data_IF_183026428237
#
_entry.id   IF_183026428237
#
_cell.length_a   1.000
_cell.length_b   1.000
_cell.length_c   1.000
_cell.angle_alpha   90.00
_cell.angle_beta   90.00
_cell.angle_gamma   90.00
#
_symmetry.space_group_name_H-M   'P 1'
#
loop_
_entity.id
_entity.type
_entity.pdbx_description
1 polymer ?
#
# COMPACT_ATOMS: atom_id res chain seq x y z
N UNK A 1 4.74 -21.57 -48.38
CA UNK A 1 5.31 -19.94 -48.03
C UNK A 1 4.87 -20.31 -46.47
N UNK A 2 6.27 -19.66 -45.44
CA UNK A 2 5.67 -19.92 -43.97
C UNK A 2 5.49 -18.20 -43.69
N UNK A 3 4.73 -17.90 -43.11
CA UNK A 3 4.32 -16.82 -42.19
C UNK A 3 5.35 -16.50 -41.32
N UNK A 4 6.49 -15.87 -41.38
CA UNK A 4 6.98 -15.19 -40.21
C UNK A 4 6.06 -14.65 -38.86
N UNK A 5 5.97 -15.26 -37.64
CA UNK A 5 4.98 -14.70 -36.73
C UNK A 5 6.26 -13.43 -36.51
N UNK A 6 5.48 -12.32 -36.58
CA UNK A 6 5.16 -11.00 -36.06
C UNK A 6 5.92 -11.03 -34.62
N UNK A 7 7.01 -11.02 -33.88
CA UNK A 7 7.64 -10.98 -32.97
C UNK A 7 7.03 -9.64 -32.30
N UNK A 8 5.50 -9.65 -31.70
CA UNK A 8 4.75 -8.56 -31.06
C UNK A 8 5.98 -8.07 -29.40
N UNK A 9 6.28 -6.77 -30.31
CA UNK A 9 6.86 -5.73 -29.24
C UNK A 9 7.48 -6.41 -27.92
N UNK A 10 8.72 -6.72 -28.48
CA UNK A 10 9.29 -6.99 -26.58
C UNK A 10 9.13 -5.39 -25.86
N UNK A 11 8.68 -5.12 -24.60
CA UNK A 11 8.54 -3.49 -23.85
C UNK A 11 9.79 -3.61 -23.84
N UNK A 12 9.98 -2.66 -23.97
CA UNK A 12 11.04 -2.15 -23.40
C UNK A 12 11.80 -2.06 -21.76
N UNK A 13 12.10 -3.29 -21.34
CA UNK A 13 12.50 -3.07 -19.85
C UNK A 13 11.21 -4.51 -18.98
N UNK A 14 11.36 -3.99 -17.85
CA UNK A 14 10.69 -4.17 -17.07
C UNK A 14 8.87 -4.01 -16.85
N UNK A 15 7.92 -4.49 -16.47
CA UNK A 15 6.60 -4.51 -16.97
C UNK A 15 5.55 -5.00 -15.76
N UNK A 16 5.32 -3.80 -15.39
CA UNK A 16 4.02 -4.28 -14.00
C UNK A 16 2.47 -4.49 -14.72
N UNK A 17 2.20 -5.85 -14.75
CA UNK A 17 0.57 -6.06 -15.17
C UNK A 17 -0.02 -5.95 -14.45
N UNK A 18 -1.37 -5.64 -14.60
CA UNK A 18 -2.75 -5.04 -13.71
C UNK A 18 -3.63 -6.08 -15.08
N UNK A 19 -3.70 -7.30 -14.45
CA UNK A 19 -5.07 -8.10 -15.19
C UNK A 19 -6.41 -7.27 -15.79
N UNK A 20 -7.12 -7.70 -16.33
CA UNK A 20 -8.25 -7.58 -16.61
C UNK A 20 -9.74 -7.55 -15.69
N UNK A 21 -9.70 -8.70 -14.91
CA UNK A 21 -9.79 -9.33 -14.03
C UNK A 21 -9.84 -7.98 -12.92
N UNK A 22 -8.61 -7.63 -12.35
CA UNK A 22 -8.29 -6.74 -11.27
C UNK A 22 -9.47 -5.47 -12.07
N UNK A 23 -8.93 -5.01 -12.82
CA UNK A 23 -9.08 -3.49 -13.39
C UNK A 23 -10.92 -3.41 -13.35
N UNK A 24 -11.33 -4.70 -13.19
CA UNK A 24 -12.91 -4.82 -13.69
C UNK A 24 -13.36 -4.98 -12.00
N UNK A 25 -12.83 -5.37 -10.97
CA UNK A 25 -13.57 -5.62 -9.71
C UNK A 25 -13.55 -4.58 -9.23
N UNK A 26 -14.25 -4.72 -8.05
CA UNK A 26 -15.06 -3.61 -7.23
C UNK A 26 -13.86 -2.92 -6.23
N UNK A 27 -12.99 -3.81 -5.84
CA UNK A 27 -12.07 -3.72 -4.97
C UNK A 27 -11.11 -2.58 -5.94
N UNK A 28 -10.49 -2.82 -7.32
CA UNK A 28 -10.09 -1.47 -7.67
C UNK A 28 -10.58 -0.14 -8.13
N UNK A 29 -12.27 -0.81 -8.64
CA UNK A 29 -13.01 0.43 -9.38
C UNK A 29 -13.48 1.15 -8.52
N UNK A 30 -12.91 1.17 -6.73
CA UNK A 30 -13.15 2.13 -5.95
C UNK A 30 -11.73 2.48 -5.46
N UNK A 31 -10.55 2.54 -5.96
CA UNK A 31 -9.61 3.17 -5.55
C UNK A 31 -9.49 4.25 -5.96
N UNK A 32 -8.74 5.64 -5.30
CA UNK A 32 -8.25 6.94 -5.85
C UNK A 32 -7.51 6.92 -6.95
N UNK A 33 -7.19 7.50 -7.52
CA UNK A 33 -5.86 7.98 -8.74
C UNK A 33 -4.49 7.26 -8.43
N UNK A 34 -4.17 7.68 -7.02
CA UNK A 34 -2.96 7.51 -6.02
C UNK A 34 -3.10 6.24 -5.51
N UNK A 35 -4.21 5.23 -5.11
CA UNK A 35 -3.72 3.88 -4.70
C UNK A 35 -3.49 3.03 -6.11
N UNK A 36 -4.36 3.22 -7.21
CA UNK A 36 -4.02 2.63 -8.22
C UNK A 36 -2.81 2.98 -9.02
N UNK A 37 -2.20 4.47 -8.98
CA UNK A 37 -0.74 4.51 -9.19
C UNK A 37 0.52 3.71 -8.38
N UNK A 38 -0.43 3.16 -7.02
CA UNK A 38 0.71 2.84 -5.83
C UNK A 38 0.83 1.28 -6.12
N UNK A 39 -0.61 0.93 -6.56
CA UNK A 39 -0.85 -0.35 -6.79
C UNK A 39 0.25 -0.96 -7.94
N UNK A 40 0.34 0.00 -8.62
CA UNK A 40 1.23 -0.18 -9.89
C UNK A 40 2.41 -0.34 -9.91
N UNK A 41 3.03 0.81 -8.36
CA UNK A 41 4.27 0.20 -8.09
C UNK A 41 4.50 -0.62 -7.31
N UNK A 42 3.68 -1.25 -6.38
CA UNK A 42 4.30 -2.80 -6.09
C UNK A 42 4.32 -3.97 -6.82
N UNK A 43 3.32 -3.54 -7.88
CA UNK A 43 3.52 -4.26 -9.48
C UNK A 43 5.07 -4.57 -10.06
N UNK A 44 5.52 -3.12 -10.09
CA UNK A 44 6.81 -2.88 -10.34
C UNK A 44 7.82 -3.74 -9.69
N UNK A 45 7.62 -3.65 -8.57
CA UNK A 45 8.65 -4.03 -7.52
C UNK A 45 8.45 -5.73 -7.32
N UNK A 46 7.39 -6.09 -8.16
CA UNK A 46 7.16 -7.93 -7.87
C UNK A 46 8.64 -8.30 -9.25
N UNK A 47 8.85 -9.64 -8.49
CA UNK A 47 9.87 -10.22 -9.44
C UNK A 47 9.34 -11.62 -9.76
N UNK A 48 8.22 -11.82 -9.45
CA UNK A 48 7.63 -13.18 -9.75
C UNK A 48 7.87 -14.21 -8.62
N UNK A 49 8.92 -14.31 -7.35
CA UNK A 49 9.11 -14.79 -6.27
C UNK A 49 8.89 -14.24 -4.87
N UNK A 50 9.06 -12.48 -4.56
CA UNK A 50 9.02 -11.97 -3.76
C UNK A 50 7.57 -11.38 -3.40
N UNK A 51 6.24 -12.38 -3.89
CA UNK A 51 4.88 -11.90 -3.66
C UNK A 51 4.56 -11.41 -2.17
N UNK A 52 5.69 -12.13 -1.51
CA UNK A 52 5.16 -11.54 0.14
C UNK A 52 6.44 -11.18 1.24
N UNK A 53 7.36 -10.19 0.14
CA UNK A 53 8.53 -10.10 0.39
C UNK A 53 8.86 -8.81 -0.26
N UNK A 54 7.80 -7.92 -0.57
CA UNK A 54 7.67 -6.29 -1.17
C UNK A 54 8.08 -5.43 -0.28
N UNK A 55 9.81 -5.08 -0.51
CA UNK A 55 10.30 -3.81 0.58
C UNK A 55 9.63 -2.80 -0.01
N UNK A 56 9.11 -1.69 0.59
CA UNK A 56 8.78 -0.10 0.63
C UNK A 56 8.62 0.46 1.35
N UNK A 57 10.01 1.20 1.37
CA UNK A 57 10.40 2.85 2.46
C UNK A 57 9.84 3.62 2.42
N UNK A 58 10.21 4.44 3.11
CA UNK A 58 9.58 5.82 3.05
C UNK A 58 10.13 6.69 2.41
N UNK A 59 11.18 6.36 2.14
CA UNK A 59 11.91 7.55 1.11
C UNK A 59 11.95 7.36 -0.32
N UNK A 60 11.64 5.79 -1.04
CA UNK A 60 10.53 5.44 -2.16
C UNK A 60 9.19 6.37 -2.26
N UNK A 61 8.27 5.84 -0.89
CA UNK A 61 6.79 6.07 -0.50
C UNK A 61 7.19 8.34 -1.41
N UNK A 62 7.80 9.02 -0.38
CA UNK A 62 7.98 10.06 -0.92
C UNK A 62 8.64 10.58 -2.08
N UNK A 63 9.05 9.94 -2.95
CA UNK A 63 9.72 10.29 -4.19
C UNK A 63 8.59 10.17 -5.28
N UNK A 64 7.32 8.81 -4.79
CA UNK A 64 5.92 9.10 -5.94
C UNK A 64 4.88 10.16 -5.37
N UNK A 65 5.17 9.94 -3.85
CA UNK A 65 3.70 10.99 -3.77
C UNK A 65 3.29 11.52 -2.22
N UNK A 66 3.12 12.41 -1.59
CA UNK A 66 2.98 13.15 -0.35
C UNK A 66 2.87 11.89 0.26
N UNK A 67 3.59 11.84 1.69
CA UNK A 67 3.55 11.09 2.34
C UNK A 67 2.00 10.27 3.52
N UNK A 68 1.15 11.61 3.63
CA UNK A 68 -0.21 10.93 4.14
C UNK A 68 -1.21 10.60 2.56
N UNK A 69 -0.53 10.93 1.66
CA UNK A 69 -1.48 10.39 0.61
C UNK A 69 -0.80 8.89 0.09
N UNK A 70 0.54 8.69 0.68
CA UNK A 70 0.57 7.16 0.38
C UNK A 70 0.34 6.33 1.43
N UNK A 71 -0.04 6.79 2.86
CA UNK A 71 -0.77 6.13 4.44
C UNK A 71 -1.99 5.72 3.97
N UNK A 72 -2.45 6.90 2.80
CA UNK A 72 -4.22 6.60 2.94
C UNK A 72 -4.37 5.32 1.63
N UNK A 73 -3.46 5.89 1.00
CA UNK A 73 -3.56 4.81 -0.55
C UNK A 73 -3.17 3.31 0.02
N UNK A 74 -1.92 3.39 0.60
CA UNK A 74 -1.69 2.22 0.99
C UNK A 74 -2.69 1.32 2.12
N UNK A 75 -3.37 2.47 2.50
CA UNK A 75 -4.45 1.53 3.76
C UNK A 75 -5.46 0.84 2.85
N UNK A 76 -6.00 1.96 2.09
CA UNK A 76 -6.83 1.31 1.28
C UNK A 76 -6.60 -0.03 0.12
N UNK A 77 -5.44 0.28 -0.25
CA UNK A 77 -4.95 -1.16 -0.99
C UNK A 77 -5.33 -2.28 0.20
N UNK A 78 -4.47 -2.27 1.27
CA UNK A 78 -4.63 -3.55 2.01
C UNK A 78 -5.91 -3.65 2.64
N UNK A 79 -7.08 -2.07 2.80
CA UNK A 79 -8.59 -2.64 3.06
C UNK A 79 -9.09 -3.60 1.61
N UNK A 80 -9.05 -3.74 0.73
CA UNK A 80 -9.78 -4.12 -0.73
C UNK A 80 -9.02 -5.00 -1.06
N UNK A 81 -8.17 -5.51 -0.22
CA UNK A 81 -7.19 -6.94 -0.12
C UNK A 81 -6.54 -7.26 -1.43
N UNK A 82 -5.64 -5.98 -1.55
CA UNK A 82 -5.02 -5.93 -3.25
C UNK A 82 -3.60 -5.86 -2.45
N UNK A 83 -3.12 -5.65 -1.58
CA UNK A 83 -1.92 -6.04 -0.86
C UNK A 83 -2.16 -6.28 0.50
N UNK A 84 -0.95 -6.90 1.07
CA UNK A 84 -1.41 -7.57 2.64
C UNK A 84 0.40 -6.96 3.46
N UNK A 85 0.17 -6.38 4.72
CA UNK A 85 1.21 -6.18 5.52
C UNK A 85 2.18 -7.76 6.04
N UNK A 86 2.70 -8.31 5.36
CA UNK A 86 3.19 -9.59 6.14
C UNK A 86 4.29 -8.86 7.01
N UNK A 87 5.09 -8.09 7.31
CA UNK A 87 6.03 -7.01 8.02
C UNK A 87 5.69 -6.02 8.33
N UNK A 88 5.53 -5.42 9.76
CA UNK A 88 5.67 -4.42 9.95
C UNK A 88 6.30 -3.29 10.13
N UNK A 89 7.01 -2.48 9.60
CA UNK A 89 8.40 -1.64 9.66
C UNK A 89 8.56 -0.15 10.69
N UNK A 90 9.06 0.90 10.85
CA UNK A 90 9.06 1.54 12.10
C UNK A 90 10.15 1.38 13.26
N UNK A 91 9.92 0.13 13.50
CA UNK A 91 10.76 -0.14 14.37
C UNK A 91 12.40 -0.13 14.17
N UNK A 92 12.95 0.79 14.72
CA UNK A 92 14.70 0.67 14.16
C UNK A 92 15.16 0.90 13.14
N UNK A 93 14.10 1.91 12.37
CA UNK A 93 13.96 2.17 10.96
C UNK A 93 13.81 0.96 10.19
N UNK A 94 13.49 -0.23 10.54
CA UNK A 94 13.41 -1.48 9.51
C UNK A 94 12.27 -0.98 8.45
N UNK A 95 12.45 -1.58 7.10
CA UNK A 95 11.62 -1.15 6.50
C UNK A 95 10.06 -1.79 6.54
N UNK A 96 9.01 -1.34 5.97
CA UNK A 96 7.87 -2.65 6.02
C UNK A 96 8.15 -3.19 5.17
N UNK A 97 7.73 -4.81 5.27
CA UNK A 97 7.27 -5.77 4.22
C UNK A 97 5.91 -5.91 3.89
N UNK A 98 5.04 -6.21 2.73
CA UNK A 98 4.62 -6.30 1.92
C UNK A 98 4.06 -7.27 0.96
N UNK A 99 3.07 -7.79 0.62
CA UNK A 99 2.48 -9.00 -0.40
C UNK A 99 1.44 -8.78 -0.96
N UNK A 100 1.95 -9.30 -2.33
CA UNK A 100 0.46 -8.97 -3.21
C UNK A 100 -1.13 -10.01 -2.69
N UNK A 101 -1.84 -9.69 -2.63
CA UNK A 101 -2.96 -10.53 -1.82
C UNK A 101 -3.98 -10.55 -3.28
N UNK A 102 -4.73 -11.82 -2.63
CA UNK A 102 -5.67 -12.16 -3.62
C UNK A 102 -7.41 -11.99 -2.95
N UNK A 103 -7.31 -11.51 -1.60
CA UNK A 103 -8.50 -11.28 -1.01
C UNK A 103 -9.38 -10.24 -2.02
N UNK A 104 -8.62 -9.78 -2.46
CA UNK A 104 -9.49 -8.22 -3.40
C UNK A 104 -10.48 -9.49 -4.34
N UNK A 105 -10.51 -10.87 -4.71
CA UNK A 105 -11.46 -11.82 -5.72
C UNK A 105 -12.69 -11.80 -4.55
N UNK A 106 -12.76 -11.62 -3.60
CA UNK A 106 -14.03 -11.78 -2.42
C UNK A 106 -14.57 -10.78 -2.37
N UNK A 107 -13.90 -9.19 -2.60
CA UNK A 107 -14.33 -7.89 -2.06
C UNK A 107 -16.09 -7.61 -2.34
N UNK A 108 -16.54 -7.16 -1.64
CA UNK A 108 -18.22 -6.93 -1.74
C UNK A 108 -19.22 -8.42 -1.40
N UNK A 109 -18.36 -9.60 -1.76
CA UNK A 109 -18.85 -10.88 -0.95
C UNK A 109 -18.94 -10.65 0.28
N UNK A 110 -19.58 -11.62 1.11
CA UNK A 110 -20.40 -12.29 2.66
C UNK A 110 -18.61 -13.11 3.11
N UNK A 111 -18.13 -13.39 2.20
CA UNK A 111 -16.58 -14.66 2.48
C UNK A 111 -15.62 -13.37 2.06
N UNK A 112 -15.39 -12.05 2.58
CA UNK A 112 -14.62 -11.08 2.69
C UNK A 112 -13.75 -11.01 3.93
N UNK A 113 -12.90 -11.37 3.61
CA UNK A 113 -11.81 -11.00 5.17
C UNK A 113 -11.31 -9.81 5.20
N UNK A 114 -12.30 -8.67 5.50
CA UNK A 114 -11.45 -7.42 6.06
C UNK A 114 -10.46 -7.22 6.93
N UNK A 115 -9.31 -6.78 6.86
CA UNK A 115 -8.22 -6.68 7.87
C UNK A 115 -8.30 -5.56 8.23
N UNK A 116 -8.26 -5.39 9.86
CA UNK A 116 -8.58 -4.02 10.96
C UNK A 116 -7.07 -4.12 10.98
N UNK A 117 -6.75 -2.48 9.82
CA UNK A 117 -5.23 -2.30 10.28
C UNK A 117 -4.93 -1.47 11.85
N UNK A 118 -6.14 -1.43 12.21
CA UNK A 118 -6.15 -0.53 14.03
C UNK A 118 -5.31 -2.02 14.76
N UNK A 119 -5.65 -3.10 14.55
CA UNK A 119 -5.48 -4.72 15.34
C UNK A 119 -3.86 -4.60 14.59
N UNK A 120 -2.97 -4.70 13.73
CA UNK A 120 -1.76 -4.63 13.51
C UNK A 120 -1.43 -3.53 13.90
N UNK A 121 -1.90 -2.55 14.02
CA UNK A 121 -0.50 -1.65 15.15
C UNK A 121 -1.06 -1.55 16.46
N UNK A 122 0.52 -1.67 17.14
CA UNK A 122 0.34 -1.86 18.69
C UNK A 122 -0.29 -1.02 19.56
N UNK A 123 -0.89 -1.37 20.73
CA UNK A 123 -1.74 -0.28 21.45
C UNK A 123 -0.99 0.67 21.83
N UNK A 124 0.34 0.86 21.83
CA UNK A 124 1.52 2.18 22.24
C UNK A 124 1.12 3.13 20.90
N UNK A 125 0.53 2.94 19.97
CA UNK A 125 0.00 3.58 18.99
C UNK A 125 -1.43 4.13 18.96
N UNK A 126 -2.15 3.87 19.53
CA UNK A 126 -3.54 3.69 19.69
C UNK A 126 -4.01 5.22 21.04
N UNK A 127 -2.53 4.67 22.06
CA UNK A 127 -2.74 5.77 23.16
C UNK A 127 -2.53 7.23 22.18
N UNK A 128 -3.29 8.14 22.41
CA UNK A 128 -3.44 9.65 22.00
C UNK A 128 -2.75 10.13 23.25
N UNK A 129 -1.72 10.74 22.98
CA UNK A 129 -1.35 11.32 24.38
C UNK A 129 -1.78 12.88 24.58
N UNK A 130 -2.71 13.01 25.78
CA UNK A 130 -2.53 14.54 25.87
C UNK A 130 -1.96 15.72 25.55
N UNK A 131 -3.10 16.68 24.91
CA UNK A 131 -1.98 18.10 24.77
C UNK A 131 -0.83 18.57 26.22
N UNK A 132 0.05 18.72 25.72
CA UNK A 132 0.97 18.93 27.05
C UNK A 132 1.17 17.34 27.56
N UNK A 133 1.22 16.35 27.46
CA UNK A 133 2.03 15.22 27.55
C UNK A 133 3.21 15.71 28.23
N UNK A 134 3.98 15.16 29.11
CA UNK A 134 5.55 15.33 29.18
C UNK A 134 6.40 14.74 28.21
N UNK A 135 6.14 13.92 28.06
CA UNK A 135 6.94 13.30 26.45
C UNK A 135 7.11 13.77 24.85
N UNK A 136 6.32 14.70 25.42
CA UNK A 136 5.69 15.18 23.28
C UNK A 136 6.33 16.53 23.43
N UNK A 137 6.82 17.38 24.71
CA UNK A 137 7.45 18.73 24.96
C UNK A 137 6.34 19.94 23.99
N UNK A 138 6.74 20.82 24.35
CA UNK A 138 6.26 22.27 24.52
C UNK A 138 5.74 22.77 22.52
N UNK A 139 5.99 21.24 21.70
CA UNK A 139 5.54 21.32 20.60
C UNK A 139 3.81 22.11 19.74
N UNK A 140 3.06 22.45 21.27
CA UNK A 140 1.52 22.76 21.31
C UNK A 140 1.66 23.84 22.77
N UNK A 141 2.31 24.95 22.52
CA UNK A 141 2.14 26.09 23.43
C UNK A 141 0.30 26.24 22.47
N UNK A 142 -0.58 26.41 23.72
CA UNK A 142 -1.99 27.20 23.96
C UNK A 142 -1.71 28.66 22.62
N UNK A 143 -2.51 28.69 21.62
CA UNK A 143 -2.21 30.83 21.22
C UNK A 143 -3.15 30.77 22.15
N UNK A 144 -2.18 31.93 22.73
CA UNK A 144 -2.92 33.18 23.52
C UNK A 144 -4.06 34.00 22.56
N UNK A 145 -5.15 34.21 22.46
CA UNK A 145 -5.82 35.20 22.06
C UNK A 145 -5.14 36.42 22.73
N UNK A 146 -4.85 36.96 22.15
CA UNK A 146 -4.77 38.78 22.62
C UNK A 146 -5.60 39.43 22.57
#
# INVERSE_FOLDING_TARGET
>A
MSKKKKNKSKFDGHFAGVTHKQRESEAFKKLSIHAKWLYVEFRFKYNGQNDHNIIFTQKEAKNIMAIDTFIKSRNKLIEVGLIDIVKRGGLEKQPAIYGLSDRWKKYGTKDFFKVDIKKILPKIFKTKFKKGHKFMGNRFKKREHL
#
